data_IF_734894213108
#
_entry.id   IF_734894213108
#
_cell.length_a   1.000
_cell.length_b   1.000
_cell.length_c   1.000
_cell.angle_alpha   90.00
_cell.angle_beta   90.00
_cell.angle_gamma   90.00
#
_symmetry.space_group_name_H-M   'P 1'
#
loop_
_entity.id
_entity.type
_entity.pdbx_description
1 polymer ?
#
# COMPACT_ATOMS: atom_id res chain seq x y z
N UNK A 1 -14.14 4.40 -13.29
CA UNK A 1 -15.13 3.88 -11.94
C UNK A 1 -15.25 2.94 -12.28
N UNK A 2 -15.43 2.28 -11.32
CA UNK A 2 -15.97 0.65 -11.75
C UNK A 2 -16.76 0.20 -10.45
N UNK A 3 -17.93 -0.29 -10.40
CA UNK A 3 -19.06 -0.69 -8.89
C UNK A 3 -18.69 -2.17 -8.92
N UNK A 4 -18.51 -2.38 -7.72
CA UNK A 4 -18.25 -3.57 -7.08
C UNK A 4 -19.87 -4.48 -6.65
N UNK A 5 -19.23 -5.46 -7.00
CA UNK A 5 -21.05 -6.68 -6.40
C UNK A 5 -21.60 -6.00 -5.05
N UNK A 6 -20.08 -5.59 -4.05
CA UNK A 6 -21.31 -5.27 -2.51
C UNK A 6 -21.53 -3.41 -2.55
N UNK A 7 -21.75 -3.13 -3.99
CA UNK A 7 -22.52 -1.77 -3.92
C UNK A 7 -21.49 -0.47 -3.86
N UNK A 8 -20.02 -1.02 -3.64
CA UNK A 8 -19.00 0.13 -3.74
C UNK A 8 -18.42 0.15 -5.00
N UNK A 9 -17.58 1.81 -4.82
CA UNK A 9 -17.52 2.46 -6.17
C UNK A 9 -15.82 2.18 -5.76
N UNK A 10 -14.80 1.64 -7.38
CA UNK A 10 -13.56 1.34 -7.24
C UNK A 10 -13.24 2.55 -8.33
N UNK A 11 -12.03 3.40 -7.78
CA UNK A 11 -11.11 4.44 -8.86
C UNK A 11 -10.05 3.68 -9.47
N UNK A 12 -9.50 2.92 -10.40
CA UNK A 12 -8.96 2.06 -10.73
C UNK A 12 -7.64 3.45 -11.19
N UNK A 13 -6.43 3.51 -10.92
CA UNK A 13 -5.42 3.88 -11.80
C UNK A 13 -4.23 3.36 -11.63
N UNK A 14 -3.22 4.00 -12.69
CA UNK A 14 -1.87 3.19 -12.82
C UNK A 14 -1.28 4.61 -13.14
N UNK A 15 0.22 4.34 -12.23
CA UNK A 15 1.48 5.44 -11.91
C UNK A 15 2.32 4.90 -12.54
N UNK A 16 3.25 5.20 -13.55
CA UNK A 16 4.44 4.85 -13.91
C UNK A 16 5.69 5.62 -13.84
N UNK A 17 6.62 5.91 -12.72
CA UNK A 17 7.72 7.12 -12.25
C UNK A 17 8.56 6.06 -12.56
N UNK A 18 10.03 6.45 -12.98
CA UNK A 18 11.48 5.82 -12.79
C UNK A 18 11.35 4.52 -13.16
N UNK A 19 10.51 4.14 -14.07
CA UNK A 19 10.33 2.58 -14.14
C UNK A 19 9.88 1.68 -14.03
N UNK A 20 8.96 2.35 -12.90
CA UNK A 20 8.16 1.88 -11.87
C UNK A 20 6.78 1.75 -12.46
N UNK A 21 5.90 0.82 -12.43
CA UNK A 21 4.82 1.26 -12.41
C UNK A 21 3.52 0.18 -11.24
N UNK A 22 2.81 1.26 -10.92
CA UNK A 22 2.03 0.72 -9.41
C UNK A 22 0.60 0.99 -10.71
N UNK A 23 -0.55 -0.19 -9.98
CA UNK A 23 -1.32 -0.23 -10.15
C UNK A 23 -2.58 -0.44 -8.75
N UNK A 24 -3.49 0.35 -8.83
CA UNK A 24 -4.22 0.50 -7.09
C UNK A 24 -5.07 0.85 -7.95
N UNK A 25 -6.50 1.15 -7.04
CA UNK A 25 -7.67 1.42 -6.77
C UNK A 25 -8.10 1.87 -5.63
N UNK A 26 -8.60 3.21 -5.14
CA UNK A 26 -9.58 4.08 -4.58
C UNK A 26 -10.90 3.53 -4.44
N UNK A 27 -10.92 2.37 -3.18
CA UNK A 27 -12.58 1.68 -3.12
C UNK A 27 -13.29 2.30 -1.70
N UNK A 28 -14.44 2.65 -2.16
CA UNK A 28 -15.31 3.14 -1.20
C UNK A 28 -16.58 3.50 -1.37
N UNK A 29 -17.43 3.86 -0.26
CA UNK A 29 -19.04 4.26 -1.11
C UNK A 29 -19.49 5.00 -1.80
N UNK A 30 -20.33 5.12 -2.52
CA UNK A 30 -20.87 5.33 -3.54
C UNK A 30 -20.75 7.20 -3.11
N UNK A 31 -21.18 7.48 -1.51
CA UNK A 31 -21.14 8.54 -1.54
C UNK A 31 -19.67 9.14 -1.43
N UNK A 32 -18.66 8.75 -0.42
CA UNK A 32 -17.60 9.06 -0.45
C UNK A 32 -16.79 9.00 -2.01
N UNK A 33 -16.83 8.05 -2.36
CA UNK A 33 -16.14 8.18 -3.96
C UNK A 33 -16.71 9.84 -4.47
N UNK A 34 -18.24 9.70 -4.97
CA UNK A 34 -18.50 10.47 -5.53
C UNK A 34 -18.57 12.11 -5.08
N UNK A 35 -17.67 12.18 -3.70
CA UNK A 35 -17.65 13.67 -2.99
C UNK A 35 -16.27 13.71 -3.24
N UNK A 36 -15.16 13.24 -4.10
CA UNK A 36 -14.12 13.48 -4.21
C UNK A 36 -13.95 14.19 -5.18
N UNK A 37 -13.08 14.95 -4.94
CA UNK A 37 -13.03 16.05 -5.73
C UNK A 37 -11.53 15.69 -7.23
N UNK A 38 -11.68 16.09 -7.71
CA UNK A 38 -10.24 15.64 -9.12
C UNK A 38 -8.88 15.59 -8.12
N UNK A 39 -8.74 17.30 -7.74
CA UNK A 39 -7.55 17.42 -7.15
C UNK A 39 -7.23 16.13 -5.82
N UNK A 40 -8.21 15.90 -5.09
CA UNK A 40 -8.16 14.77 -3.77
C UNK A 40 -7.80 13.72 -4.47
N UNK A 41 -8.57 13.26 -5.61
CA UNK A 41 -8.16 11.95 -6.01
C UNK A 41 -7.07 11.98 -6.56
N UNK A 42 -6.45 12.39 -7.27
CA UNK A 42 -4.53 12.91 -7.80
C UNK A 42 -4.01 12.58 -6.28
N UNK A 43 -4.07 13.41 -5.38
CA UNK A 43 -3.53 13.68 -4.29
C UNK A 43 -3.50 12.40 -3.56
N UNK A 44 -4.53 11.69 -3.20
CA UNK A 44 -4.20 10.30 -2.83
C UNK A 44 -3.66 9.06 -3.96
N UNK A 45 -3.59 9.23 -5.14
CA UNK A 45 -2.90 8.44 -6.19
C UNK A 45 -1.76 8.73 -5.89
N UNK A 46 -1.44 9.91 -5.94
CA UNK A 46 0.46 9.99 -5.35
C UNK A 46 0.90 9.47 -4.13
N UNK A 47 0.21 9.96 -3.22
CA UNK A 47 0.80 9.59 -1.99
C UNK A 47 0.52 7.70 -1.62
N UNK A 48 -0.71 7.10 -2.46
CA UNK A 48 0.01 5.71 -2.55
C UNK A 48 1.02 5.28 -2.96
N UNK A 49 1.46 5.60 -4.60
CA UNK A 49 2.53 5.55 -5.10
C UNK A 49 4.07 5.99 -4.20
N UNK A 50 3.89 7.23 -4.06
CA UNK A 50 5.06 7.58 -2.82
C UNK A 50 5.35 6.36 -1.43
N UNK A 51 4.10 6.08 -1.09
CA UNK A 51 4.82 5.08 -0.15
C UNK A 51 4.74 3.94 -0.79
N UNK A 52 4.62 3.77 -1.57
CA UNK A 52 4.52 2.15 -2.47
C UNK A 52 6.42 2.22 -3.10
N UNK A 53 6.29 3.31 -3.54
CA UNK A 53 7.63 3.30 -3.81
C UNK A 53 8.98 3.47 -2.96
N UNK A 54 8.54 4.25 -2.00
CA UNK A 54 9.80 4.17 -1.10
C UNK A 54 10.03 3.05 -0.37
N UNK A 55 8.78 1.82 -0.31
CA UNK A 55 9.06 0.76 0.35
C UNK A 55 10.14 -0.30 -0.66
N UNK A 56 9.61 0.33 -1.76
CA UNK A 56 10.20 -1.08 -2.68
C UNK A 56 11.68 -0.57 -3.22
N UNK A 57 12.15 0.68 -2.94
CA UNK A 57 13.16 1.36 -3.25
C UNK A 57 14.20 1.57 -2.03
N UNK A 58 13.55 1.26 -0.83
CA UNK A 58 14.06 1.17 0.29
C UNK A 58 15.06 -0.13 0.74
N UNK A 59 16.75 -0.03 1.19
CA UNK A 59 17.44 -1.41 0.87
C UNK A 59 16.51 -2.18 1.94
N UNK A 60 16.56 -3.40 1.64
CA UNK A 60 15.88 -4.56 2.79
C UNK A 60 17.31 -5.15 3.34
N UNK A 61 16.99 -4.61 4.29
CA UNK A 61 18.00 -4.90 5.24
C UNK A 61 17.79 -6.56 6.22
N UNK A 62 18.15 -7.47 6.21
CA UNK A 62 18.16 -8.44 7.54
C UNK A 62 17.19 -8.33 8.63
N UNK A 63 15.91 -8.55 8.92
CA UNK A 63 15.61 -8.52 10.05
C UNK A 63 16.82 -8.72 11.56
N UNK A 64 16.50 -7.56 12.47
CA UNK A 64 17.71 -8.07 13.28
C UNK A 64 17.05 -7.66 14.82
N UNK A 65 16.35 -8.72 15.49
CA UNK A 65 16.28 -8.32 16.48
C UNK A 65 16.27 -7.14 17.42
N UNK A 66 15.29 -6.51 18.70
CA UNK A 66 16.43 -5.95 19.20
C UNK A 66 17.15 -6.50 20.34
N UNK A 67 18.21 -5.84 20.59
CA UNK A 67 19.14 -6.93 22.12
C UNK A 67 17.99 -6.79 23.30
N UNK A 68 18.01 -8.88 23.51
CA UNK A 68 17.39 -8.64 24.38
C UNK A 68 15.46 -9.01 24.20
N UNK A 69 15.44 -9.13 23.06
CA UNK A 69 14.46 -9.52 22.49
C UNK A 69 14.14 -11.03 22.30
N UNK A 70 13.04 -11.74 23.09
CA UNK A 70 13.01 -13.11 22.49
C UNK A 70 12.40 -13.64 21.42
N UNK A 71 13.05 -14.66 20.38
CA UNK A 71 12.60 -15.28 19.08
C UNK A 71 11.27 -15.46 19.22
N UNK A 72 10.75 -14.95 17.98
CA UNK A 72 9.18 -15.45 17.58
C UNK A 72 9.15 -16.90 18.18
N UNK A 73 7.98 -17.18 18.56
CA UNK A 73 7.34 -18.83 18.40
C UNK A 73 7.89 -20.11 17.60
N UNK A 74 8.07 -18.90 16.32
CA UNK A 74 7.88 -20.05 14.93
C UNK A 74 9.18 -20.44 14.75
N UNK A 75 10.61 -19.01 15.27
CA UNK A 75 12.06 -19.09 15.18
C UNK A 75 12.71 -19.15 16.45
N UNK A 76 12.27 -20.78 17.26
CA UNK A 76 12.94 -20.83 18.45
C UNK A 76 14.79 -21.30 18.18
N UNK A 77 15.27 -20.53 18.55
CA UNK A 77 16.89 -21.57 17.93
C UNK A 77 16.41 -22.66 18.19
N UNK A 78 17.40 -23.63 17.91
CA UNK A 78 18.05 -24.86 18.36
C UNK A 78 18.73 -24.57 19.98
N UNK A 79 18.09 -25.36 20.80
CA UNK A 79 18.76 -25.05 21.91
C UNK A 79 19.53 -25.52 22.18
N UNK A 80 19.72 -24.19 22.51
CA UNK A 80 21.67 -23.67 22.73
C UNK A 80 21.84 -23.85 23.81
#
# INVERSE_FOLDING_TARGET
MVTLDNGMLAIQFSITKNGYTYNDAIVGNPDYINALTPDEITTIQNQRFDNWYKIITTPSEPYVPPVGAEPLPGDVPPAV
#
